data_IF_866166111423
#
_entry.id   IF_866166111423
#
_cell.length_a   1.000
_cell.length_b   1.000
_cell.length_c   1.000
_cell.angle_alpha   90.00
_cell.angle_beta   90.00
_cell.angle_gamma   90.00
#
_symmetry.space_group_name_H-M   'P 1'
#
loop_
_entity.id
_entity.type
_entity.pdbx_description
1 polymer ?
#
# COMPACT_ATOMS: atom_id res chain seq x y z
N UNK A 1 39.82 -20.87 -39.33
CA UNK A 1 38.63 -20.45 -39.62
C UNK A 1 38.34 -19.87 -38.06
N UNK A 2 38.59 -18.41 -37.37
CA UNK A 2 38.44 -18.21 -36.28
C UNK A 2 36.85 -18.13 -35.86
N UNK A 3 36.20 -19.25 -34.95
CA UNK A 3 34.94 -18.63 -34.21
C UNK A 3 34.94 -17.92 -33.96
N UNK A 4 34.52 -16.56 -34.42
CA UNK A 4 33.95 -15.36 -33.27
C UNK A 4 32.98 -15.96 -32.99
N UNK A 5 33.47 -16.16 -31.23
CA UNK A 5 32.70 -16.95 -30.27
C UNK A 5 31.67 -15.17 -29.63
N UNK A 6 30.43 -14.89 -30.43
CA UNK A 6 29.58 -14.64 -29.62
C UNK A 6 29.58 -15.04 -28.12
N UNK A 7 30.26 -13.50 -27.91
CA UNK A 7 30.20 -13.69 -25.86
C UNK A 7 29.05 -13.12 -25.40
N UNK A 8 28.64 -14.21 -24.85
CA UNK A 8 26.95 -13.88 -24.47
C UNK A 8 26.78 -14.38 -22.54
N UNK A 9 26.45 -13.60 -22.12
CA UNK A 9 26.09 -13.65 -20.86
C UNK A 9 24.73 -13.51 -20.56
N UNK A 10 24.31 -13.59 -19.34
CA UNK A 10 23.00 -13.15 -18.68
C UNK A 10 22.33 -11.98 -18.08
N UNK A 11 21.82 -11.52 -18.17
CA UNK A 11 21.31 -10.21 -17.35
C UNK A 11 20.30 -11.08 -16.31
N UNK A 12 21.39 -10.27 -15.03
CA UNK A 12 20.65 -10.59 -13.66
C UNK A 12 19.45 -9.82 -13.65
N UNK A 13 18.53 -8.86 -14.07
CA UNK A 13 17.03 -8.47 -13.51
C UNK A 13 15.90 -9.62 -14.27
N UNK A 14 16.27 -9.53 -16.06
CA UNK A 14 15.82 -10.45 -16.42
C UNK A 14 15.82 -11.72 -16.95
N UNK A 15 17.12 -12.45 -17.02
CA UNK A 15 17.40 -13.43 -17.06
C UNK A 15 18.07 -13.70 -18.51
N UNK A 16 17.83 -13.17 -19.35
CA UNK A 16 17.87 -13.67 -20.70
C UNK A 16 19.31 -13.46 -21.18
N UNK A 17 20.00 -14.34 -22.19
CA UNK A 17 21.13 -14.19 -22.76
C UNK A 17 21.29 -13.17 -23.79
N UNK A 18 22.30 -12.25 -23.09
CA UNK A 18 22.48 -11.46 -24.36
C UNK A 18 24.05 -10.99 -24.65
N UNK A 19 24.58 -10.04 -25.70
CA UNK A 19 25.35 -9.91 -26.21
C UNK A 19 26.68 -9.28 -25.07
N UNK A 20 27.45 -9.40 -24.84
CA UNK A 20 28.66 -8.92 -23.69
C UNK A 20 28.79 -7.63 -23.72
N UNK A 21 28.38 -6.99 -24.73
CA UNK A 21 28.53 -5.79 -25.23
C UNK A 21 27.67 -4.87 -24.95
N UNK A 22 26.00 -5.32 -24.99
CA UNK A 22 24.81 -4.97 -24.83
C UNK A 22 24.40 -5.17 -23.32
N UNK A 23 25.53 -5.57 -22.48
CA UNK A 23 25.21 -5.35 -20.77
C UNK A 23 25.98 -3.73 -20.33
N UNK A 24 25.29 -3.51 -19.61
CA UNK A 24 25.55 -2.59 -18.68
C UNK A 24 25.74 -3.01 -17.09
N UNK A 25 26.93 -2.79 -16.49
CA UNK A 25 26.94 -2.84 -14.81
C UNK A 25 26.82 -1.77 -14.24
N UNK A 26 25.38 -2.04 -12.93
CA UNK A 26 25.17 -1.19 -12.35
C UNK A 26 25.79 -1.55 -10.62
N UNK A 27 26.68 -0.41 -10.39
CA UNK A 27 26.93 -0.15 -8.73
C UNK A 27 25.79 -0.18 -8.06
N UNK A 28 25.41 -1.12 -6.97
CA UNK A 28 24.45 -1.43 -5.62
C UNK A 28 25.06 -0.79 -4.62
N UNK A 29 23.64 -0.38 -3.90
CA UNK A 29 24.30 0.44 -2.35
C UNK A 29 24.95 -0.41 -1.44
N UNK A 30 24.83 -1.55 -1.65
CA UNK A 30 25.76 -2.45 -0.94
C UNK A 30 27.13 -2.83 -1.36
N UNK A 31 27.87 -2.34 -2.44
CA UNK A 31 28.85 -2.26 -3.12
C UNK A 31 29.53 -3.06 -4.14
N UNK A 32 27.76 -3.90 -4.17
CA UNK A 32 28.13 -5.23 -5.43
C UNK A 32 27.56 -5.12 -6.52
N UNK A 33 28.02 -5.23 -7.75
CA UNK A 33 27.98 -4.62 -9.29
C UNK A 33 26.63 -6.07 -9.53
N UNK A 34 25.81 -5.54 -10.51
CA UNK A 34 24.77 -6.06 -11.28
C UNK A 34 24.99 -6.56 -12.43
N UNK A 35 24.89 -6.81 -13.57
CA UNK A 35 25.02 -6.41 -14.75
C UNK A 35 23.60 -6.75 -15.87
N UNK A 36 23.50 -6.01 -16.05
CA UNK A 36 21.90 -6.00 -16.52
C UNK A 36 21.60 -5.58 -18.41
N UNK A 37 20.76 -5.99 -19.13
CA UNK A 37 20.47 -4.92 -20.21
C UNK A 37 20.27 -3.88 -20.02
N UNK A 38 19.99 -3.13 -21.47
CA UNK A 38 19.72 -1.63 -21.75
C UNK A 38 18.29 -1.51 -20.80
N UNK A 39 17.24 -2.46 -20.87
CA UNK A 39 15.94 -2.70 -20.87
C UNK A 39 15.73 -2.41 -19.30
N UNK A 40 16.64 -3.27 -18.61
CA UNK A 40 17.09 -3.44 -17.50
C UNK A 40 17.61 -2.44 -16.51
N UNK A 41 18.74 -1.57 -17.05
CA UNK A 41 19.21 -0.61 -16.64
C UNK A 41 18.78 0.08 -15.55
N UNK A 42 17.62 0.91 -16.61
CA UNK A 42 16.92 2.15 -15.52
C UNK A 42 16.56 1.39 -14.39
N UNK A 43 15.53 0.13 -14.53
CA UNK A 43 15.06 -0.80 -12.74
C UNK A 43 16.13 -0.91 -12.01
N UNK A 44 17.37 -1.41 -12.42
CA UNK A 44 18.64 -1.66 -11.36
C UNK A 44 19.13 -0.21 -10.68
N UNK A 45 19.47 0.92 -11.82
CA UNK A 45 19.69 2.32 -11.31
C UNK A 45 18.55 2.87 -10.19
N UNK A 46 17.43 2.64 -10.64
CA UNK A 46 16.46 2.80 -9.74
C UNK A 46 16.42 2.43 -8.53
N UNK A 47 16.80 0.87 -8.35
CA UNK A 47 16.87 0.15 -6.56
C UNK A 47 18.08 0.38 -6.55
N UNK A 48 19.22 1.16 -7.17
CA UNK A 48 20.49 1.43 -7.02
C UNK A 48 20.00 2.72 -5.63
N UNK A 49 19.40 3.55 -6.26
CA UNK A 49 19.00 4.99 -5.88
C UNK A 49 18.05 5.00 -4.53
N UNK A 50 16.88 3.92 -4.95
CA UNK A 50 16.16 4.15 -4.13
C UNK A 50 16.54 2.73 -2.51
N UNK A 51 16.97 1.90 -2.97
CA UNK A 51 18.33 0.93 -2.03
C UNK A 51 19.30 1.67 -1.12
N UNK A 52 19.69 2.73 -1.37
CA UNK A 52 19.83 3.18 0.08
C UNK A 52 19.18 3.41 1.55
N UNK A 53 18.28 2.23 1.14
CA UNK A 53 17.16 2.52 2.74
C UNK A 53 17.36 1.25 3.07
N UNK A 54 18.08 0.18 3.24
CA UNK A 54 17.89 -0.82 3.80
C UNK A 54 17.87 -0.18 5.40
N UNK A 55 18.40 0.83 5.50
CA UNK A 55 18.67 1.26 6.65
C UNK A 55 17.00 1.84 7.59
N UNK A 56 15.83 1.75 6.31
CA UNK A 56 14.20 1.71 6.99
C UNK A 56 14.04 -0.15 7.02
N UNK A 57 14.49 -0.97 7.27
CA UNK A 57 13.67 -2.32 7.60
C UNK A 57 13.49 -2.14 9.41
N UNK A 58 12.20 -2.21 9.36
CA UNK A 58 12.11 -1.57 10.62
C UNK A 58 11.39 -3.26 11.20
N UNK A 59 12.19 -3.77 12.24
CA UNK A 59 11.89 -5.20 13.24
C UNK A 59 11.23 -4.84 14.49
N UNK A 60 10.51 -5.98 14.83
CA UNK A 60 9.82 -6.00 15.69
C UNK A 60 10.86 -5.76 17.11
N UNK A 61 10.86 -4.85 18.34
CA UNK A 61 11.66 -5.04 19.57
C UNK A 61 10.82 -6.36 20.73
N UNK A 62 11.28 -7.19 21.21
CA UNK A 62 11.41 -8.55 21.80
C UNK A 62 10.56 -7.74 23.25
N UNK A 63 10.92 -6.98 23.47
CA UNK A 63 10.19 -6.44 24.62
C UNK A 63 9.28 -5.51 24.65
N UNK A 64 9.33 -4.43 23.87
CA UNK A 64 7.66 -3.62 24.08
C UNK A 64 7.15 -4.06 22.32
N UNK A 65 7.44 -4.65 21.43
CA UNK A 65 6.84 -4.99 20.74
C UNK A 65 6.78 -4.20 19.41
N UNK A 66 7.52 -3.20 19.69
CA UNK A 66 7.22 -1.90 18.59
C UNK A 66 8.27 -2.33 17.76
N UNK A 67 7.54 -1.58 16.73
CA UNK A 67 8.84 -1.69 15.19
C UNK A 67 9.84 -0.79 15.26
N UNK A 68 10.88 -0.67 15.38
CA UNK A 68 12.32 0.07 15.10
C UNK A 68 13.24 -0.38 14.07
N UNK A 69 14.07 0.77 14.06
CA UNK A 69 14.78 0.47 13.01
C UNK A 69 15.53 -0.64 13.32
N UNK A 70 16.02 -1.25 12.69
CA UNK A 70 17.53 -2.58 12.57
C UNK A 70 18.81 -1.90 13.39
N UNK A 71 19.07 -0.82 12.78
CA UNK A 71 19.88 0.23 13.75
C UNK A 71 19.94 0.23 15.03
N UNK A 72 18.68 0.19 15.28
CA UNK A 72 18.17 0.63 16.78
C UNK A 72 18.15 -0.41 17.89
N UNK A 73 17.92 -1.17 17.10
CA UNK A 73 18.15 -2.79 17.92
C UNK A 73 19.17 -3.22 18.44
N UNK A 74 19.32 -3.94 19.72
CA UNK A 74 20.44 -3.81 20.17
C UNK A 74 20.43 -5.49 20.59
N UNK A 75 21.06 -6.36 20.78
CA UNK A 75 21.23 -8.08 20.98
C UNK A 75 21.17 -8.12 22.95
N UNK A 76 20.79 -8.06 23.54
CA UNK A 76 20.75 -8.59 25.12
C UNK A 76 20.92 -9.96 25.43
N UNK A 77 21.41 -10.53 26.12
CA UNK A 77 21.86 -11.25 26.45
C UNK A 77 21.24 -12.12 28.41
N UNK A 78 19.78 -12.22 28.78
CA UNK A 78 19.58 -12.52 29.72
C UNK A 78 20.48 -13.31 30.67
N UNK A 79 20.44 -13.27 31.86
CA UNK A 79 20.97 -14.60 32.84
C UNK A 79 20.36 -15.91 32.21
N UNK A 80 19.49 -16.13 31.74
CA UNK A 80 19.50 -17.85 31.52
C UNK A 80 19.77 -18.17 30.36
N UNK A 81 20.34 -17.03 29.28
CA UNK A 81 21.23 -17.32 28.20
C UNK A 81 19.98 -17.33 27.38
N UNK A 82 18.78 -16.80 27.16
CA UNK A 82 17.88 -16.33 26.10
C UNK A 82 18.70 -14.83 25.69
N UNK A 83 18.99 -14.80 24.49
CA UNK A 83 19.28 -12.93 23.83
C UNK A 83 18.09 -12.69 23.17
N UNK A 84 17.78 -11.57 23.43
CA UNK A 84 16.85 -10.62 22.91
C UNK A 84 17.15 -9.83 21.93
N UNK A 85 16.30 -9.11 21.07
CA UNK A 85 16.95 -8.01 20.34
C UNK A 85 15.51 -7.03 20.58
N UNK A 86 16.21 -6.31 21.58
CA UNK A 86 16.06 -4.96 22.20
C UNK A 86 16.26 -3.54 21.40
N UNK A 87 15.36 -2.63 21.63
CA UNK A 87 15.28 -1.26 21.44
C UNK A 87 16.34 -0.37 22.67
N UNK A 88 16.23 0.44 22.54
CA UNK A 88 17.66 1.18 23.39
C UNK A 88 16.86 1.48 24.80
N UNK A 89 15.59 1.90 24.94
CA UNK A 89 14.45 1.82 26.11
C UNK A 89 14.24 0.53 26.65
N UNK A 90 14.59 -0.33 25.86
CA UNK A 90 14.40 -1.97 26.77
C UNK A 90 15.08 -2.30 27.47
N UNK A 91 16.63 -2.42 26.63
CA UNK A 91 18.25 -2.35 26.76
C UNK A 91 18.44 -1.72 28.43
N UNK A 92 17.94 -0.64 28.65
CA UNK A 92 18.26 0.57 30.07
C UNK A 92 17.66 0.05 30.96
N UNK A 93 16.50 -0.71 31.11
CA UNK A 93 15.45 -1.32 31.95
C UNK A 93 15.73 -2.80 32.11
N UNK A 94 17.07 -3.36 31.35
CA UNK A 94 17.45 -5.16 31.32
C UNK A 94 18.18 -4.77 32.62
N UNK A 95 18.07 -5.24 34.06
CA UNK A 95 18.99 -5.60 35.48
C UNK A 95 19.97 -6.36 35.10
N UNK A 96 21.24 -4.97 35.07
CA UNK A 96 22.20 -5.70 34.44
C UNK A 96 23.43 -4.12 34.40
N UNK A 97 22.95 -2.82 34.55
CA UNK A 97 23.41 -1.79 34.07
C UNK A 97 23.39 -0.91 35.74
N UNK A 98 24.60 -1.52 36.46
CA UNK A 98 24.82 -0.61 37.09
C UNK A 98 25.76 0.81 36.94
N UNK A 99 25.26 1.80 36.91
CA UNK A 99 25.80 3.29 37.32
C UNK A 99 25.62 4.10 37.97
N UNK A 100 25.25 4.03 39.26
CA UNK A 100 24.64 5.39 40.23
C UNK A 100 25.64 6.34 39.56
N UNK A 101 24.84 7.33 39.98
CA UNK A 101 25.40 8.74 40.44
C UNK A 101 25.13 10.15 39.58
N UNK A 102 23.75 10.42 39.85
CA UNK A 102 23.74 11.75 40.22
C UNK A 102 21.90 12.67 40.41
N UNK A 103 22.12 12.28 41.51
CA UNK A 103 21.20 13.25 42.21
C UNK A 103 21.67 14.46 42.70
N UNK A 104 21.15 15.75 41.97
CA UNK A 104 20.46 17.14 42.86
C UNK A 104 19.49 17.78 42.06
N UNK A 105 18.05 18.15 42.93
CA UNK A 105 17.27 19.15 42.74
C UNK A 105 17.00 20.49 41.98
N UNK A 106 16.47 20.98 41.35
CA UNK A 106 15.33 21.81 41.24
C UNK A 106 15.38 23.10 41.34
N UNK A 107 15.02 24.12 40.02
CA UNK A 107 14.16 25.04 39.95
C UNK A 107 14.73 25.96 38.87
N UNK A 108 13.97 26.44 37.68
CA UNK A 108 14.11 27.43 37.46
C UNK A 108 12.74 27.47 36.10
N UNK A 109 11.90 28.25 36.72
CA UNK A 109 10.22 28.35 35.92
C UNK A 109 10.54 30.05 34.96
N UNK A 110 9.88 29.34 34.04
CA UNK A 110 9.38 30.48 32.99
C UNK A 110 8.77 30.06 31.98
N UNK A 111 7.38 29.57 31.78
CA UNK A 111 6.40 30.16 31.69
C UNK A 111 6.42 31.00 29.97
N UNK A 112 5.67 29.94 28.74
CA UNK A 112 4.93 30.59 27.65
C UNK A 112 4.23 29.56 27.27
N UNK A 113 2.81 29.75 27.79
CA UNK A 113 1.66 28.90 26.47
C UNK A 113 1.85 29.14 25.59
N UNK A 114 1.34 27.91 24.81
CA UNK A 114 0.26 28.16 23.92
C UNK A 114 -0.57 26.87 24.02
N UNK A 115 -1.66 27.45 24.69
CA UNK A 115 -2.88 26.48 24.07
C UNK A 115 -3.13 26.12 22.71
N UNK A 116 -2.75 24.98 22.24
CA UNK A 116 -2.99 24.72 21.24
C UNK A 116 -4.00 23.18 21.65
N UNK A 117 -5.03 23.61 22.08
CA UNK A 117 -6.10 22.34 21.94
C UNK A 117 -6.09 21.96 20.70
N UNK A 118 -6.19 20.51 20.77
CA UNK A 118 -6.42 19.74 19.18
C UNK A 118 -7.80 20.50 19.53
N UNK A 119 -8.37 21.09 18.41
CA UNK A 119 -9.25 21.32 17.88
C UNK A 119 -9.87 19.71 17.81
N UNK A 120 -10.69 19.66 17.62
CA UNK A 120 -11.58 18.16 17.38
C UNK A 120 -12.46 18.86 16.04
N UNK A 121 -11.29 18.70 15.12
CA UNK A 121 -11.87 19.07 13.73
C UNK A 121 -12.19 17.78 13.27
N UNK A 122 -13.30 18.02 13.04
CA UNK A 122 -14.51 16.74 12.46
C UNK A 122 -13.50 15.46 12.26
N UNK A 123 -13.42 14.57 12.92
CA UNK A 123 -12.89 12.78 12.69
C UNK A 123 -14.32 12.77 12.62
N UNK A 124 -14.72 13.02 10.83
CA UNK A 124 -14.98 11.56 9.99
C UNK A 124 -14.34 11.10 10.08
N UNK A 125 -14.07 9.75 10.96
CA UNK A 125 -13.89 8.35 10.79
C UNK A 125 -13.84 7.28 9.67
N UNK A 126 -13.09 8.22 8.91
CA UNK A 126 -13.78 7.45 7.33
C UNK A 126 -12.73 6.30 7.47
N UNK A 127 -13.23 5.68 7.89
CA UNK A 127 -12.67 3.85 8.24
C UNK A 127 -11.75 3.62 7.23
N UNK A 128 -10.37 3.36 7.71
CA UNK A 128 -9.42 2.99 6.84
C UNK A 128 -9.78 2.20 6.02
N UNK A 129 -10.27 2.12 5.22
CA UNK A 129 -10.04 0.42 4.31
C UNK A 129 -8.73 0.14 3.63
N UNK A 130 -8.23 -0.87 3.97
CA UNK A 130 -7.11 -1.77 3.74
C UNK A 130 -7.36 -2.51 2.37
N UNK A 131 -5.97 -2.43 1.29
CA UNK A 131 -5.87 -3.10 0.42
C UNK A 131 -5.56 -4.78 0.72
N UNK A 132 -6.45 -5.52 0.00
CA UNK A 132 -5.89 -6.95 0.44
C UNK A 132 -4.77 -7.24 0.43
N UNK A 133 -4.09 -7.00 -1.06
CA UNK A 133 -2.99 -7.34 -1.43
C UNK A 133 -1.75 -6.57 -0.84
N UNK A 134 -1.42 -5.29 -0.99
CA UNK A 134 -0.57 -4.73 -0.58
C UNK A 134 -0.57 -4.10 0.84
N UNK A 135 -1.69 -4.03 1.63
CA UNK A 135 -2.31 -4.32 2.92
C UNK A 135 -1.88 -2.60 3.34
N UNK A 136 -2.13 -1.88 2.47
CA UNK A 136 -1.46 0.06 2.18
C UNK A 136 -3.38 0.51 2.97
N UNK A 137 -3.03 1.78 3.37
CA UNK A 137 -4.08 2.20 3.64
C UNK A 137 -5.20 2.97 1.85
N UNK A 138 -6.06 2.72 2.09
CA UNK A 138 -6.84 3.45 0.71
C UNK A 138 -7.95 4.50 1.31
N UNK A 139 -7.45 5.51 0.70
CA UNK A 139 -8.47 7.29 0.80
C UNK A 139 -9.56 7.27 0.43
N UNK A 140 -10.53 5.95 0.18
CA UNK A 140 -11.64 6.00 -0.54
C UNK A 140 -12.44 4.53 -0.63
N UNK A 141 -13.11 4.52 -1.32
CA UNK A 141 -13.65 2.95 -1.62
C UNK A 141 -12.54 2.09 -2.53
N UNK A 142 -12.40 1.14 -1.93
CA UNK A 142 -11.36 0.20 -2.39
C UNK A 142 -12.23 -0.24 -3.59
N UNK A 143 -11.74 -0.86 -4.80
CA UNK A 143 -11.96 -1.57 -5.81
C UNK A 143 -12.29 -2.92 -5.24
N UNK A 144 -13.90 -3.80 -5.90
CA UNK A 144 -13.71 -5.09 -5.38
C UNK A 144 -14.05 -5.31 -6.66
N UNK A 145 -13.14 -6.54 -6.66
CA UNK A 145 -12.44 -7.31 -7.93
C UNK A 145 -13.48 -8.73 -7.61
N UNK A 146 -13.86 -9.39 -8.82
CA UNK A 146 -13.49 -11.02 -8.68
C UNK A 146 -12.31 -11.34 -9.53
N UNK A 147 -11.60 -12.52 -8.82
CA UNK A 147 -10.35 -13.15 -9.54
C UNK A 147 -10.77 -13.88 -9.91
N UNK A 148 -9.88 -14.63 -11.10
CA UNK A 148 -10.05 -15.92 -11.99
C UNK A 148 -10.18 -17.33 -11.12
N UNK A 149 -10.22 -16.95 -10.34
CA UNK A 149 -9.87 -17.98 -8.80
C UNK A 149 -11.47 -17.68 -8.07
N UNK A 150 -12.15 -17.14 -8.57
CA UNK A 150 -13.59 -16.75 -7.86
C UNK A 150 -13.79 -15.85 -6.53
N UNK A 151 -12.27 -15.41 -6.09
CA UNK A 151 -12.33 -15.01 -5.37
C UNK A 151 -12.55 -13.30 -5.18
N UNK A 152 -13.46 -12.88 -4.15
CA UNK A 152 -13.56 -11.45 -3.96
C UNK A 152 -12.86 -10.98 -3.18
N UNK A 153 -12.00 -9.89 -3.87
CA UNK A 153 -11.07 -8.82 -3.22
C UNK A 153 -11.06 -7.62 -3.62
N UNK A 154 -10.57 -6.90 -2.46
CA UNK A 154 -10.33 -5.17 -2.34
C UNK A 154 -9.19 -4.86 -2.43
N UNK A 155 -9.30 -4.30 -3.38
CA UNK A 155 -7.64 -3.46 -4.25
C UNK A 155 -7.40 -1.56 -4.31
N UNK A 156 -7.05 -1.59 -3.96
CA UNK A 156 -6.02 -0.20 -4.15
C UNK A 156 -6.50 0.01 -6.12
N UNK A 157 -5.96 1.61 -6.95
CA UNK A 157 -5.55 1.56 -7.47
C UNK A 157 -4.67 1.01 -8.28
N UNK A 158 -3.73 0.79 -7.71
CA UNK A 158 -2.36 0.17 -8.47
C UNK A 158 -2.30 -1.42 -8.15
N UNK A 159 -2.35 -1.85 -7.23
CA UNK A 159 -2.82 -3.31 -7.63
C UNK A 159 -4.09 -3.80 -8.52
N UNK A 160 -5.17 -3.31 -8.39
CA UNK A 160 -5.99 -3.17 -8.97
C UNK A 160 -5.65 -2.82 -10.53
N UNK A 161 -4.70 -2.16 -11.23
CA UNK A 161 -4.41 -1.67 -12.18
C UNK A 161 -3.14 -3.42 -12.33
N UNK A 162 -2.46 -3.65 -11.74
CA UNK A 162 -1.41 -4.76 -11.80
C UNK A 162 -2.12 -6.25 -11.99
N UNK A 163 -3.09 -6.45 -10.92
CA UNK A 163 -4.00 -7.62 -11.34
C UNK A 163 -4.47 -7.72 -12.63
N UNK A 164 -5.38 -6.50 -13.44
CA UNK A 164 -5.58 -6.31 -14.80
C UNK A 164 -4.14 -6.44 -16.00
N UNK A 165 -3.57 -5.74 -15.52
CA UNK A 165 -2.31 -6.75 -16.17
C UNK A 165 -1.77 -8.04 -16.59
N UNK A 166 -1.24 -8.70 -15.06
CA UNK A 166 -1.49 -9.98 -14.67
C UNK A 166 -2.22 -10.91 -15.52
N UNK A 167 -3.49 -10.23 -15.98
CA UNK A 167 -5.06 -11.15 -16.54
C UNK A 167 -6.00 -12.17 -15.34
N UNK A 168 -5.11 -11.70 -14.08
CA UNK A 168 -6.31 -12.51 -13.04
C UNK A 168 -7.34 -11.87 -12.65
N UNK A 169 -7.60 -11.31 -13.28
CA UNK A 169 -9.24 -10.24 -12.45
C UNK A 169 -10.85 -10.55 -13.82
N UNK A 170 -11.48 -11.46 -13.25
CA UNK A 170 -12.73 -11.88 -13.78
C UNK A 170 -13.79 -10.91 -14.02
N UNK A 171 -13.77 -9.83 -12.94
CA UNK A 171 -15.17 -8.98 -13.02
C UNK A 171 -14.40 -8.06 -11.94
N UNK A 172 -14.82 -6.62 -12.45
CA UNK A 172 -14.68 -5.15 -11.74
C UNK A 172 -16.01 -5.00 -11.28
N UNK A 173 -16.30 -4.93 -10.39
CA UNK A 173 -17.44 -3.94 -9.42
C UNK A 173 -17.78 -2.72 -9.58
N UNK A 174 -18.95 -2.24 -9.43
CA UNK A 174 -18.63 -0.86 -9.91
C UNK A 174 -18.31 -0.44 -8.55
N UNK A 175 -18.00 1.16 -8.38
CA UNK A 175 -17.63 2.01 -7.07
C UNK A 175 -18.94 2.54 -6.25
N UNK A 176 -19.32 2.63 -5.12
CA UNK A 176 -20.01 3.15 -4.59
C UNK A 176 -20.31 4.53 -5.34
N UNK A 177 -19.53 5.59 -4.41
CA UNK A 177 -18.93 6.45 -5.75
C UNK A 177 -19.56 7.17 -7.03
N UNK A 178 -19.00 5.77 -7.84
CA UNK A 178 -19.68 5.84 -9.54
C UNK A 178 -20.54 5.61 -9.19
N UNK A 179 -21.66 4.74 -8.83
CA UNK A 179 -22.86 4.08 -8.77
C UNK A 179 -23.66 5.83 -8.26
N UNK A 180 -23.45 6.30 -7.26
CA UNK A 180 -24.08 7.71 -6.44
C UNK A 180 -24.06 8.58 -7.80
N UNK A 181 -23.26 9.00 -8.25
CA UNK A 181 -22.92 9.17 -9.74
C UNK A 181 -24.11 9.61 -10.79
N UNK A 182 -24.13 8.39 -11.08
CA UNK A 182 -24.94 7.35 -12.36
C UNK A 182 -26.59 7.84 -11.69
N UNK A 183 -26.52 7.52 -10.04
CA UNK A 183 -28.15 7.80 -10.07
C UNK A 183 -28.37 9.19 -9.91
N UNK A 184 -27.39 9.98 -9.18
CA UNK A 184 -27.41 11.26 -9.16
C UNK A 184 -27.99 11.54 -7.63
N UNK A 185 -27.55 10.56 -6.91
CA UNK A 185 -27.12 10.75 -5.13
C UNK A 185 -26.55 10.73 -4.38
N UNK A 186 -26.87 11.05 -3.22
CA UNK A 186 -25.49 11.47 -2.19
C UNK A 186 -24.84 10.24 -1.75
N UNK A 187 -23.95 9.98 -0.94
CA UNK A 187 -23.67 8.77 -0.85
C UNK A 187 -24.19 7.99 0.50
N UNK A 188 -24.80 9.04 1.38
CA UNK A 188 -25.38 8.57 2.17
C UNK A 188 -27.19 8.69 2.06
N UNK A 189 -27.88 8.25 0.87
CA UNK A 189 -28.94 8.47 0.52
C UNK A 189 -29.83 6.99 1.18
N UNK A 190 -31.53 7.91 1.68
CA UNK A 190 -32.04 6.44 2.55
C UNK A 190 -32.88 5.63 1.19
N UNK A 191 -33.00 4.30 1.58
CA UNK A 191 -33.55 3.29 0.89
C UNK A 191 -34.81 3.98 -0.08
N UNK A 192 -35.55 4.55 0.17
CA UNK A 192 -36.65 5.46 -0.24
C UNK A 192 -36.33 6.31 -1.73
N UNK A 193 -35.35 6.92 -1.06
CA UNK A 193 -34.82 7.71 -2.08
C UNK A 193 -33.87 7.53 -3.33
N UNK A 194 -33.10 6.43 -2.57
CA UNK A 194 -32.58 5.56 -4.05
C UNK A 194 -33.52 5.01 -5.06
N UNK A 195 -34.82 4.34 -4.15
CA UNK A 195 -35.50 4.07 -5.21
C UNK A 195 -36.04 5.00 -5.76
N UNK A 196 -36.46 6.24 -5.59
CA UNK A 196 -36.90 6.72 -6.27
C UNK A 196 -36.02 7.19 -7.39
N UNK A 197 -34.49 7.71 -6.93
CA UNK A 197 -33.73 8.34 -7.76
C UNK A 197 -33.80 7.27 -8.94
N UNK A 198 -33.70 5.81 -8.50
CA UNK A 198 -34.01 4.58 -9.41
C UNK A 198 -34.65 4.55 -10.85
N UNK A 199 -36.32 4.73 -10.19
CA UNK A 199 -36.99 5.03 -11.14
C UNK A 199 -37.22 6.10 -12.01
N UNK A 200 -36.56 7.45 -11.47
CA UNK A 200 -36.64 8.65 -11.98
C UNK A 200 -35.43 7.98 -13.15
N UNK A 201 -34.50 7.55 -12.71
CA UNK A 201 -33.41 7.15 -14.19
C UNK A 201 -33.65 6.24 -15.06
N UNK A 202 -34.18 5.16 -14.42
CA UNK A 202 -34.50 4.25 -15.42
C UNK A 202 -35.77 4.39 -16.25
N UNK A 203 -36.67 5.09 -15.84
CA UNK A 203 -37.40 6.14 -16.83
C UNK A 203 -37.05 6.83 -17.74
N UNK A 204 -35.70 7.50 -18.40
CA UNK A 204 -34.68 8.15 -18.67
C UNK A 204 -34.29 7.06 -19.83
N UNK A 205 -33.50 6.20 -18.98
CA UNK A 205 -32.65 5.56 -20.10
C UNK A 205 -33.56 4.07 -20.50
N UNK A 206 -34.71 4.04 -20.29
CA UNK A 206 -35.62 2.54 -21.24
C UNK A 206 -35.31 2.75 -22.57
N UNK A 207 -35.04 1.64 -22.85
CA UNK A 207 -34.68 1.62 -24.51
C UNK A 207 -35.90 2.06 -25.02
N UNK A 208 -37.21 1.93 -24.56
CA UNK A 208 -38.44 2.22 -25.40
C UNK A 208 -38.58 3.81 -25.94
N UNK A 209 -37.38 4.63 -25.64
CA UNK A 209 -37.27 6.08 -25.28
C UNK A 209 -36.79 6.35 -26.42
N UNK A 210 -36.77 7.68 -27.19
CA UNK A 210 -35.69 8.04 -27.66
C UNK A 210 -34.03 8.21 -27.58
N UNK A 211 -34.28 8.52 -26.52
CA UNK A 211 -32.87 8.70 -25.42
C UNK A 211 -32.28 7.42 -24.75
N UNK A 212 -32.97 6.32 -24.90
CA UNK A 212 -32.87 5.27 -24.24
C UNK A 212 -32.23 3.94 -25.33
N UNK A 213 -31.44 3.16 -24.24
CA UNK A 213 -30.81 1.73 -24.58
C UNK A 213 -30.76 1.09 -23.77
N UNK A 214 -30.43 -0.80 -23.89
CA UNK A 214 -30.03 -1.14 -23.16
C UNK A 214 -28.92 -1.36 -22.64
N UNK A 215 -28.19 -0.63 -23.19
CA UNK A 215 -27.11 0.13 -21.84
C UNK A 215 -26.75 0.56 -21.11
N UNK A 216 -27.56 1.32 -21.32
CA UNK A 216 -27.57 2.49 -20.49
C UNK A 216 -29.03 2.29 -19.16
N UNK A 217 -29.64 1.45 -19.76
CA UNK A 217 -30.88 0.54 -18.39
C UNK A 217 -30.04 -0.05 -17.62
N UNK A 218 -28.65 -0.83 -18.27
CA UNK A 218 -28.15 -2.12 -17.29
C UNK A 218 -27.07 -1.22 -16.39
N UNK A 219 -26.64 -0.27 -16.90
CA UNK A 219 -25.98 0.67 -16.08
C UNK A 219 -26.53 0.98 -15.09
N UNK A 220 -27.99 1.65 -14.76
CA UNK A 220 -28.53 1.85 -13.76
C UNK A 220 -28.94 0.96 -12.82
N UNK A 221 -29.24 -0.45 -13.70
CA UNK A 221 -29.28 -1.31 -12.86
C UNK A 221 -28.14 -1.70 -12.13
N UNK A 222 -27.17 -1.69 -12.52
CA UNK A 222 -25.84 -2.53 -11.83
C UNK A 222 -25.46 -0.91 -10.46
N UNK A 223 -25.73 0.20 -10.82
CA UNK A 223 -25.98 1.23 -10.33
C UNK A 223 -26.55 1.27 -8.64
N UNK A 224 -27.56 1.05 -8.59
CA UNK A 224 -28.73 0.58 -7.91
C UNK A 224 -28.53 -0.52 -7.16
N UNK A 225 -28.35 -2.14 -7.66
CA UNK A 225 -27.71 -2.82 -7.22
C UNK A 225 -26.78 -2.91 -6.22
N UNK A 226 -25.64 -2.44 -6.79
CA UNK A 226 -24.33 -1.50 -6.31
C UNK A 226 -24.40 -1.33 -4.52
N UNK A 227 -25.40 0.14 -4.75
CA UNK A 227 -26.16 0.57 -3.37
C UNK A 227 -26.64 0.36 -2.39
N UNK A 228 -27.39 -0.35 -3.36
CA UNK A 228 -28.39 -1.54 -1.97
C UNK A 228 -28.14 -2.81 -1.30
N UNK A 229 -26.66 -3.01 -1.70
CA UNK A 229 -25.88 -4.19 -1.19
C UNK A 229 -24.69 -3.52 -0.37
N UNK A 230 -24.71 -2.38 -0.08
CA UNK A 230 -23.62 -1.20 0.73
C UNK A 230 -24.41 -1.05 1.88
N UNK A 231 -26.05 -1.03 2.11
CA UNK A 231 -26.39 -0.76 3.60
C UNK A 231 -27.06 -2.01 4.30
#
# INVERSE_FOLDING_TARGET
MAVVGDRQAGCDGCGRTVALEELLAVTMPNGDQVVCCSDCEPHARTVARNGGSLDQCRDVCDGCTRTTRLTDLEDVVLDDGTVLTCCPSCVAETPGSNTEGADRSTAGASDSGVDSSPTPGDQTDAEVTRCSHCHESVSGDPFRITTIDERTEWLCHDCKTDAEERGIVATVDMQTSRACEILGVSANVTEDELRAAFHKQVKRAHPDRKSGSKSAFKLVTRAYERLRDAD
#
